data_IF_673527214239
#
_entry.id   IF_673527214239
#
_cell.length_a   1.000
_cell.length_b   1.000
_cell.length_c   1.000
_cell.angle_alpha   90.00
_cell.angle_beta   90.00
_cell.angle_gamma   90.00
#
_symmetry.space_group_name_H-M   'P 1'
#
loop_
_entity.id
_entity.type
_entity.pdbx_description
1 polymer ?
#
# COMPACT_ATOMS: atom_id res chain seq x y z
N UNK A 1 15.78 -14.79 17.12
CA UNK A 1 14.69 -14.23 17.45
C UNK A 1 14.29 -12.53 17.69
N UNK A 2 13.36 -12.20 17.08
CA UNK A 2 13.67 -10.53 16.59
C UNK A 2 12.78 -10.39 18.20
N UNK A 3 12.86 -9.30 18.93
CA UNK A 3 12.02 -8.72 19.42
C UNK A 3 10.56 -7.65 19.05
N UNK A 4 9.63 -8.22 19.38
CA UNK A 4 8.30 -7.26 19.43
C UNK A 4 8.56 -6.03 19.23
N UNK A 5 9.20 -5.33 19.34
CA UNK A 5 9.67 -3.64 19.43
C UNK A 5 10.15 -3.29 17.68
N UNK A 6 11.24 -4.62 17.63
CA UNK A 6 11.75 -4.60 16.25
C UNK A 6 10.47 -5.39 15.28
N UNK A 7 10.16 -6.03 15.36
CA UNK A 7 8.42 -6.13 13.88
C UNK A 7 7.70 -4.96 14.19
N UNK A 8 7.45 -3.72 15.27
CA UNK A 8 6.15 -2.78 15.54
C UNK A 8 6.99 -1.81 14.02
N UNK A 9 8.79 -1.80 14.35
CA UNK A 9 8.72 -0.51 13.57
C UNK A 9 9.18 -1.08 12.27
N UNK A 10 9.32 -1.98 11.78
CA UNK A 10 9.66 -2.74 10.53
C UNK A 10 8.40 -2.85 9.96
N UNK A 11 7.60 -3.26 10.31
CA UNK A 11 6.36 -3.06 9.74
C UNK A 11 5.18 -1.74 9.66
N UNK A 12 5.57 -0.70 10.82
CA UNK A 12 4.95 0.74 11.12
C UNK A 12 5.87 1.53 9.42
N UNK A 13 6.98 1.16 8.64
CA UNK A 13 7.24 1.68 7.52
C UNK A 13 6.34 1.40 6.07
N UNK A 14 6.23 -0.44 6.14
CA UNK A 14 5.71 -1.07 5.32
C UNK A 14 4.06 -0.31 5.22
N UNK A 15 3.36 -0.17 6.50
CA UNK A 15 2.33 1.01 6.83
C UNK A 15 2.24 2.42 6.54
N UNK A 16 3.28 2.73 6.56
CA UNK A 16 3.00 4.18 6.03
C UNK A 16 3.65 4.43 4.77
N UNK A 17 4.26 3.61 4.07
CA UNK A 17 4.01 3.38 2.73
C UNK A 17 2.96 2.97 2.03
N UNK A 18 2.21 2.61 2.34
CA UNK A 18 1.25 2.07 1.97
C UNK A 18 0.02 2.75 2.06
N UNK A 19 0.30 3.69 3.21
CA UNK A 19 -1.18 4.59 3.64
C UNK A 19 -0.72 6.15 3.50
N UNK A 20 0.23 6.51 3.53
CA UNK A 20 0.64 8.41 3.54
C UNK A 20 1.17 8.15 1.99
N UNK A 21 1.43 9.71 1.54
CA UNK A 21 1.69 10.15 0.32
C UNK A 21 3.26 9.77 0.67
N UNK A 22 3.96 9.63 -0.79
CA UNK A 22 5.58 9.03 -0.95
C UNK A 22 6.15 10.56 -1.39
N UNK A 23 7.21 10.96 -0.63
CA UNK A 23 7.92 11.98 -1.26
C UNK A 23 9.23 11.62 -1.62
N UNK A 24 9.66 12.07 -2.18
CA UNK A 24 11.11 11.76 -3.68
C UNK A 24 11.66 13.13 -3.88
N UNK A 25 13.08 13.33 -3.44
CA UNK A 25 13.77 14.53 -3.84
C UNK A 25 14.27 14.37 -5.14
N UNK A 26 14.18 14.54 -5.99
CA UNK A 26 14.64 14.43 -7.36
C UNK A 26 15.18 15.72 -7.80
N UNK A 27 16.72 15.78 -7.99
CA UNK A 27 17.53 17.27 -8.47
C UNK A 27 17.36 18.62 -7.94
N UNK A 28 16.93 18.15 -6.71
CA UNK A 28 16.94 19.28 -5.83
C UNK A 28 15.57 19.75 -5.33
N UNK A 29 14.37 19.19 -6.21
CA UNK A 29 12.89 19.06 -6.37
C UNK A 29 12.42 18.00 -5.45
N UNK A 30 11.27 18.45 -4.32
CA UNK A 30 10.53 17.38 -3.67
C UNK A 30 9.16 16.92 -4.72
N UNK A 31 9.53 15.81 -5.24
CA UNK A 31 7.95 15.36 -5.75
C UNK A 31 7.16 14.15 -5.00
N UNK A 32 5.62 14.44 -5.20
CA UNK A 32 4.85 14.10 -3.89
C UNK A 32 4.15 12.86 -4.70
N UNK A 33 4.25 11.90 -4.39
CA UNK A 33 3.09 10.69 -5.35
C UNK A 33 1.55 10.54 -4.23
N UNK A 34 1.19 9.95 -4.55
CA UNK A 34 -0.01 9.02 -3.75
C UNK A 34 0.49 7.74 -2.84
N UNK A 35 -0.11 8.03 -2.31
CA UNK A 35 0.23 6.56 -1.18
C UNK A 35 0.18 5.19 -2.46
N UNK A 36 0.87 3.58 -2.12
CA UNK A 36 0.97 2.54 -2.74
C UNK A 36 -0.72 2.47 -3.14
N UNK A 37 -1.16 2.12 -1.93
CA UNK A 37 -2.77 1.90 -1.81
C UNK A 37 -3.46 2.47 -2.82
N UNK A 38 -3.42 4.03 -2.91
CA UNK A 38 -4.35 4.88 -4.09
C UNK A 38 -3.74 4.72 -4.92
N UNK A 39 -2.24 4.96 -5.57
CA UNK A 39 -1.35 4.55 -7.17
C UNK A 39 -2.57 3.28 -7.49
N UNK A 40 -2.70 2.08 -6.56
CA UNK A 40 -2.91 0.67 -7.08
C UNK A 40 -4.56 0.92 -7.40
N UNK A 41 -5.10 1.48 -6.28
CA UNK A 41 -6.85 1.64 -6.96
C UNK A 41 -7.05 2.79 -7.82
N UNK A 42 -6.26 3.72 -8.56
CA UNK A 42 -5.98 4.51 -9.71
C UNK A 42 -5.95 3.60 -10.77
N UNK A 43 -4.77 2.79 -10.92
CA UNK A 43 -4.50 1.49 -11.62
C UNK A 43 -5.53 0.44 -11.33
N UNK A 44 -6.31 0.14 -11.17
CA UNK A 44 -7.85 -0.32 -10.89
C UNK A 44 -8.83 0.49 -12.13
N UNK A 45 -8.83 1.52 -11.85
CA UNK A 45 -9.99 2.18 -12.55
C UNK A 45 -9.40 2.73 -14.11
N UNK A 46 -10.06 1.84 -15.23
CA UNK A 46 -9.98 2.75 -16.42
C UNK A 46 -10.22 3.89 -16.51
N UNK A 47 -9.41 4.85 -16.77
CA UNK A 47 -8.89 6.22 -16.91
C UNK A 47 -9.53 6.19 -17.96
N UNK A 48 -11.19 7.40 -17.80
CA UNK A 48 -11.71 8.24 -18.61
C UNK A 48 -10.92 9.19 -19.29
N UNK A 49 -10.06 9.98 -19.66
CA UNK A 49 -9.69 11.32 -20.04
C UNK A 49 -9.18 12.16 -19.10
N UNK A 50 -7.66 12.09 -19.04
CA UNK A 50 -6.54 13.16 -18.57
C UNK A 50 -6.73 14.31 -19.58
N UNK A 51 -7.45 15.45 -20.17
CA UNK A 51 -7.74 16.57 -21.18
C UNK A 51 -6.69 17.39 -20.96
N UNK A 52 -5.47 17.08 -20.79
CA UNK A 52 -4.20 17.91 -20.61
C UNK A 52 -3.59 18.17 -21.38
N UNK A 53 -4.13 18.76 -23.19
CA UNK A 53 -3.44 19.53 -23.77
C UNK A 53 -1.98 19.03 -24.38
N UNK A 54 -1.88 17.75 -25.04
CA UNK A 54 -0.65 17.74 -25.62
C UNK A 54 -0.92 16.68 -27.40
N UNK A 55 -0.65 16.84 -28.21
CA UNK A 55 -0.56 16.59 -29.69
C UNK A 55 -0.72 14.89 -29.88
N UNK A 56 -1.69 14.72 -30.22
CA UNK A 56 -2.41 13.38 -30.96
C UNK A 56 -1.05 12.75 -31.73
N UNK A 57 -0.59 11.57 -30.66
CA UNK A 57 0.54 10.60 -31.03
C UNK A 57 -0.69 9.10 -30.95
N UNK A 58 -0.62 8.17 -31.85
CA UNK A 58 -1.25 7.26 -32.42
C UNK A 58 -1.76 6.45 -30.60
N UNK A 59 -2.53 5.55 -31.08
CA UNK A 59 -2.46 4.56 -30.13
C UNK A 59 -1.34 3.31 -29.55
N UNK A 60 -0.44 3.56 -29.30
CA UNK A 60 0.44 2.84 -28.72
C UNK A 60 -0.57 1.66 -27.69
N UNK A 61 -0.74 0.46 -28.10
CA UNK A 61 -1.37 -0.41 -27.35
C UNK A 61 -1.54 -0.44 -26.27
N UNK A 62 -2.38 0.43 -25.33
CA UNK A 62 -2.58 0.84 -23.29
C UNK A 62 -2.74 -1.19 -23.32
N UNK A 63 -1.65 -1.18 -22.20
CA UNK A 63 -2.12 -2.46 -21.65
C UNK A 63 -3.79 -2.13 -21.02
N UNK A 64 -4.29 -3.58 -21.00
CA UNK A 64 -5.85 -3.04 -20.18
C UNK A 64 -5.71 -2.76 -18.59
N UNK A 65 -6.80 -2.33 -18.40
CA UNK A 65 -6.73 -2.61 -16.78
C UNK A 65 -6.48 -3.77 -16.65
N UNK A 66 -5.37 -4.49 -15.79
CA UNK A 66 -4.39 -5.53 -15.65
C UNK A 66 -5.31 -5.97 -14.50
N UNK A 67 -5.98 -7.61 -14.61
CA UNK A 67 -7.45 -7.83 -13.97
C UNK A 67 -6.81 -8.61 -12.99
N UNK A 68 -4.95 -8.55 -13.35
CA UNK A 68 -4.15 -9.20 -11.94
C UNK A 68 -4.52 -8.01 -10.97
N UNK A 69 -4.04 -6.69 -11.40
CA UNK A 69 -4.01 -5.74 -10.41
C UNK A 69 -5.15 -5.68 -9.27
N UNK A 70 -6.53 -5.63 -10.51
CA UNK A 70 -7.72 -6.13 -9.36
C UNK A 70 -8.15 -6.83 -8.32
N UNK A 71 -7.54 -8.08 -8.98
CA UNK A 71 -7.46 -8.75 -8.00
C UNK A 71 -6.27 -8.66 -6.49
N UNK A 72 -5.31 -8.37 -7.01
CA UNK A 72 -4.49 -8.06 -5.79
C UNK A 72 -4.92 -7.02 -5.08
N UNK A 73 -5.76 -5.97 -5.46
CA UNK A 73 -6.17 -4.93 -4.51
C UNK A 73 -7.37 -5.68 -3.41
N UNK A 74 -8.04 -6.54 -4.28
CA UNK A 74 -9.25 -7.41 -3.31
C UNK A 74 -8.65 -8.17 -2.64
N UNK A 75 -7.36 -9.30 -2.43
CA UNK A 75 -6.59 -9.80 -1.72
C UNK A 75 -6.24 -8.82 -0.71
N UNK A 76 -6.11 -7.73 -0.96
CA UNK A 76 -4.90 -7.09 0.30
C UNK A 76 -6.33 -6.68 0.69
N UNK A 77 -7.40 -6.00 0.40
CA UNK A 77 -8.74 -5.65 1.46
C UNK A 77 -9.16 -6.66 2.19
N UNK A 78 -9.40 -7.59 1.49
CA UNK A 78 -9.35 -9.21 2.36
C UNK A 78 -8.58 -9.33 3.29
N UNK A 79 -7.64 -9.22 3.40
CA UNK A 79 -6.51 -9.44 4.59
C UNK A 79 -6.39 -8.67 5.37
N UNK A 80 -7.12 -7.35 5.43
CA UNK A 80 -7.06 -6.19 5.85
C UNK A 80 -8.58 -6.21 6.47
N UNK A 81 -9.33 -7.08 6.17
CA UNK A 81 -10.77 -7.50 7.28
C UNK A 81 -10.73 -8.12 7.69
N UNK A 82 -9.76 -8.96 7.22
CA UNK A 82 -9.40 -10.81 8.06
C UNK A 82 -8.51 -10.47 9.44
N UNK A 83 -7.30 -9.31 9.33
CA UNK A 83 -6.72 -9.04 10.32
C UNK A 83 -7.38 -7.97 11.66
N UNK A 84 -7.99 -6.98 10.62
CA UNK A 84 -8.69 -6.58 11.64
C UNK A 84 -10.02 -7.08 12.34
N UNK A 85 -10.61 -7.99 11.88
CA UNK A 85 -11.80 -9.18 12.78
C UNK A 85 -10.82 -9.94 13.85
N UNK A 86 -9.58 -10.66 13.25
CA UNK A 86 -8.36 -11.10 14.49
C UNK A 86 -7.83 -10.48 15.39
N UNK A 87 -7.66 -9.40 15.22
CA UNK A 87 -6.66 -8.44 15.88
C UNK A 87 -8.33 -7.52 17.34
N UNK A 88 -8.92 -7.86 16.37
CA UNK A 88 -10.61 -7.12 17.60
C UNK A 88 -9.76 -5.34 17.37
N UNK A 89 -9.88 -4.76 16.38
CA UNK A 89 -9.32 -3.75 16.73
C UNK A 89 -10.82 -2.66 15.87
N UNK A 90 -10.46 -1.61 16.66
CA UNK A 90 -12.09 -0.61 16.67
C UNK A 90 -12.20 -0.56 15.59
N UNK A 91 -13.53 0.23 15.10
CA UNK A 91 -13.92 0.24 13.60
C UNK A 91 -13.68 1.54 13.36
N UNK A 92 -13.34 1.94 12.52
CA UNK A 92 -13.03 3.81 11.70
C UNK A 92 -13.84 4.45 11.92
N UNK A 93 -13.51 5.60 11.76
CA UNK A 93 -14.99 6.77 11.65
C UNK A 93 -15.14 6.57 10.23
N UNK A 94 -16.45 6.72 10.28
CA UNK A 94 -17.69 6.75 8.62
C UNK A 94 -17.23 7.95 7.86
N UNK A 95 -16.27 9.13 7.90
CA UNK A 95 -15.41 9.51 6.83
C UNK A 95 -14.18 9.54 6.81
N UNK A 96 -13.31 8.19 7.27
CA UNK A 96 -12.52 7.80 7.01
C UNK A 96 -11.94 6.81 5.94
N UNK A 97 -10.77 6.69 5.10
CA UNK A 97 -10.68 5.85 4.66
C UNK A 97 -10.72 4.25 5.37
N UNK A 98 -11.38 3.52 5.51
CA UNK A 98 -11.79 2.42 6.45
C UNK A 98 -10.31 1.73 5.95
N UNK A 99 -9.68 1.25 5.03
CA UNK A 99 -8.60 0.30 4.81
C UNK A 99 -7.11 0.80 5.55
N UNK A 100 -6.92 2.39 4.72
CA UNK A 100 -5.76 2.85 5.34
C UNK A 100 -5.83 3.05 6.77
N UNK A 101 -6.96 3.21 7.48
CA UNK A 101 -7.30 3.48 9.08
C UNK A 101 -6.93 2.16 10.00
N UNK A 102 -7.69 0.99 9.54
CA UNK A 102 -7.10 -0.15 9.88
C UNK A 102 -5.63 -0.60 9.96
N UNK A 103 -5.39 -0.16 8.85
CA UNK A 103 -3.70 -0.55 8.59
C UNK A 103 -3.09 0.20 9.58
N UNK A 104 -3.33 1.35 9.45
CA UNK A 104 -2.55 2.17 10.75
C UNK A 104 -2.63 1.70 12.08
N UNK A 105 -3.46 1.09 12.14
CA UNK A 105 -3.87 0.41 13.48
C UNK A 105 -2.87 -0.96 14.10
N UNK A 106 -2.62 -1.30 12.75
CA UNK A 106 -1.61 -2.80 13.24
C UNK A 106 -0.14 -2.86 13.49
N UNK A 107 0.22 -1.67 13.52
CA UNK A 107 1.84 -1.83 14.42
C UNK A 107 1.46 -1.22 15.64
N UNK A 108 0.36 -0.86 16.53
CA UNK A 108 0.03 -0.73 17.70
C UNK A 108 -0.39 -1.72 18.30
N UNK A 109 -0.77 -2.99 17.40
CA UNK A 109 -1.38 -4.15 18.34
C UNK A 109 -0.56 -5.09 18.01
N UNK A 110 0.69 -5.02 17.49
CA UNK A 110 1.92 -6.33 17.27
C UNK A 110 2.30 -6.46 18.69
N UNK A 111 2.46 -5.67 19.42
CA UNK A 111 3.38 -5.95 21.29
C UNK A 111 2.54 -7.16 21.93
N UNK A 112 1.53 -7.22 21.71
CA UNK A 112 0.25 -7.81 22.08
C UNK A 112 0.36 -9.46 21.63
N UNK A 113 0.64 -9.36 20.09
CA UNK A 113 0.42 -10.96 19.73
C UNK A 113 1.54 -11.62 20.30
N UNK A 114 1.17 -13.29 20.11
CA UNK A 114 2.78 -14.32 20.23
C UNK A 114 3.56 -13.92 18.49
N UNK A 115 4.28 -13.97 18.83
CA UNK A 115 6.03 -13.62 18.08
C UNK A 115 5.55 -14.50 16.99
N UNK A 116 4.88 -15.79 16.32
CA UNK A 116 4.88 -16.08 14.83
C UNK A 116 3.42 -15.68 14.72
N UNK A 117 2.69 -15.19 15.17
CA UNK A 117 1.35 -14.55 14.59
C UNK A 117 1.93 -12.62 14.18
N UNK A 118 2.94 -12.07 14.86
CA UNK A 118 3.33 -11.01 14.84
C UNK A 118 4.53 -11.03 13.09
N UNK A 119 5.18 -12.19 13.09
CA UNK A 119 6.22 -12.34 12.04
C UNK A 119 4.97 -12.90 10.72
N UNK A 120 4.26 -13.58 10.86
CA UNK A 120 3.14 -13.79 9.87
C UNK A 120 2.20 -12.57 9.49
N UNK A 121 1.91 -11.85 10.06
CA UNK A 121 1.03 -10.28 9.91
C UNK A 121 2.35 -9.15 9.24
N UNK A 122 3.45 -9.21 9.40
CA UNK A 122 4.76 -8.22 8.79
C UNK A 122 4.89 -8.91 7.38
N UNK A 123 5.04 -10.47 7.63
CA UNK A 123 5.48 -10.87 6.08
C UNK A 123 3.87 -10.82 5.27
N UNK A 124 3.01 -10.68 5.41
CA UNK A 124 1.82 -10.63 4.80
C UNK A 124 1.31 -9.09 4.42
N UNK A 125 2.24 -7.97 5.50
CA UNK A 125 1.92 -6.89 5.16
C UNK A 125 3.06 -6.47 4.03
N UNK A 126 4.32 -6.57 4.44
CA UNK A 126 5.30 -7.01 3.66
C UNK A 126 5.18 -7.23 2.03
N UNK A 127 4.22 -8.65 1.74
CA UNK A 127 4.16 -8.66 0.66
C UNK A 127 2.66 -7.68 -0.01
N UNK A 128 2.06 -7.24 0.90
CA UNK A 128 0.88 -6.32 0.28
C UNK A 128 1.97 -5.31 0.06
N UNK A 129 2.48 -4.63 0.49
CA UNK A 129 3.35 -3.26 -0.06
C UNK A 129 4.16 -3.48 -1.12
N UNK A 130 4.68 -5.02 -1.51
CA UNK A 130 5.62 -5.57 -2.69
C UNK A 130 4.58 -4.96 -4.09
N UNK A 131 2.91 -5.72 -3.56
CA UNK A 131 2.23 -5.91 -4.48
C UNK A 131 1.69 -4.66 -5.05
N UNK A 132 1.41 -3.67 -4.12
CA UNK A 132 0.87 -2.54 -4.36
C UNK A 132 2.48 -1.65 -5.24
N UNK A 133 3.19 -2.11 -4.98
CA UNK A 133 4.09 -1.31 -5.37
C UNK A 133 4.85 -1.89 -7.14
N UNK A 134 4.72 -3.00 -7.04
CA UNK A 134 4.65 -3.44 -8.61
C UNK A 134 2.99 -3.30 -9.62
N UNK A 135 2.24 -3.52 -8.82
CA UNK A 135 0.98 -3.04 -9.46
C UNK A 135 0.83 -1.41 -9.52
N UNK A 136 1.48 -0.62 -8.88
CA UNK A 136 1.53 0.96 -9.02
C UNK A 136 2.54 1.42 -10.16
N UNK A 137 3.32 0.78 -10.25
CA UNK A 137 4.84 0.42 -11.55
C UNK A 137 6.00 1.27 -10.85
N UNK A 138 5.75 1.03 -9.31
CA UNK A 138 7.12 0.94 -8.36
C UNK A 138 8.57 -0.03 -8.96
N UNK A 139 9.55 0.61 -8.85
CA UNK A 139 10.27 -0.75 -9.39
C UNK A 139 10.69 -1.37 -7.31
N UNK A 140 11.03 -2.66 -7.00
CA UNK A 140 11.36 -2.99 -5.48
C UNK A 140 12.49 -2.09 -5.30
N UNK A 141 13.94 -1.97 -6.52
CA UNK A 141 14.98 -1.26 -6.16
C UNK A 141 14.17 0.15 -5.59
N UNK A 142 13.85 0.85 -5.98
CA UNK A 142 13.35 2.54 -5.54
C UNK A 142 12.56 2.67 -4.03
N UNK A 143 11.87 1.52 -4.07
CA UNK A 143 11.14 1.85 -2.81
C UNK A 143 12.33 1.01 -1.32
N UNK A 144 13.21 0.70 -1.58
CA UNK A 144 14.53 0.71 -0.93
C UNK A 144 14.90 1.77 -0.20
N UNK A 145 15.28 2.27 -1.39
CA UNK A 145 15.49 3.91 -0.95
C UNK A 145 14.88 4.77 -0.21
N UNK A 146 13.64 5.05 0.20
CA UNK A 146 12.63 4.67 0.94
C UNK A 146 11.88 4.15 2.61
N UNK A 147 13.00 3.68 2.55
CA UNK A 147 13.09 2.73 4.29
C UNK A 147 14.38 3.15 4.84
#
# INVERSE_FOLDING_TARGET
MMTPTAHADTLTADVDQLTKPIHVAIQGRIITHPSLLDALRDACTPSANSGGNITRRAPTSRPPARLDTIDRLAEIYVGISTWHSRLNLPSPPRNADWQKAVLRAFPAAVPDLAPAIADYLRDEIHDWWRVAAVGSGWRPEQLRKLR
#
